data_IF_859067355166
#
_entry.id   IF_859067355166
#
_cell.length_a   1.000
_cell.length_b   1.000
_cell.length_c   1.000
_cell.angle_alpha   90.00
_cell.angle_beta   90.00
_cell.angle_gamma   90.00
#
_symmetry.space_group_name_H-M   'P 1'
#
loop_
_entity.id
_entity.type
_entity.pdbx_description
1 polymer ?
#
# COMPACT_ATOMS: atom_id res chain seq x y z
N UNK A 1 -17.56 3.03 21.53
CA UNK A 1 -16.48 1.87 20.66
C UNK A 1 -15.26 1.90 21.63
N UNK A 2 -14.61 0.40 21.56
CA UNK A 2 -13.32 0.52 22.08
C UNK A 2 -12.53 0.77 20.93
N UNK A 3 -11.57 1.89 21.06
CA UNK A 3 -10.08 2.07 20.08
C UNK A 3 -9.85 0.70 19.50
N UNK A 4 -9.22 0.94 18.49
CA UNK A 4 -8.59 -0.57 17.49
C UNK A 4 -7.03 -0.12 18.60
N UNK A 5 -6.29 -1.39 17.88
CA UNK A 5 -5.16 -1.60 17.97
C UNK A 5 -4.52 -1.51 16.61
N UNK A 6 -4.06 -1.02 16.01
CA UNK A 6 -3.50 -0.48 14.57
C UNK A 6 -1.59 -1.18 14.62
N UNK A 7 -1.79 -1.45 13.47
CA UNK A 7 -0.53 -1.85 13.43
C UNK A 7 -0.18 -1.10 11.56
N UNK A 8 0.95 -0.13 11.09
CA UNK A 8 1.30 -0.55 9.56
C UNK A 8 2.75 -1.13 8.96
N UNK A 9 2.52 -1.75 8.34
CA UNK A 9 3.46 -2.59 8.13
C UNK A 9 4.08 -1.49 6.32
N UNK A 10 5.34 -1.42 6.34
CA UNK A 10 5.74 -0.72 5.32
C UNK A 10 6.02 0.67 5.81
N UNK A 11 6.05 1.26 7.11
CA UNK A 11 6.04 2.30 7.61
C UNK A 11 7.03 3.89 7.12
N UNK A 12 7.87 2.66 7.13
CA UNK A 12 9.14 3.84 6.20
C UNK A 12 9.25 4.16 5.00
N UNK A 13 8.00 3.60 4.31
CA UNK A 13 8.15 3.61 2.87
C UNK A 13 7.14 4.81 2.38
N UNK A 14 6.87 5.05 0.96
CA UNK A 14 6.39 5.95 0.80
C UNK A 14 4.77 6.41 1.15
N UNK A 15 4.05 5.12 1.10
CA UNK A 15 2.78 4.87 1.24
C UNK A 15 2.50 4.85 2.96
N UNK A 16 3.59 4.05 3.78
CA UNK A 16 3.11 4.37 5.17
C UNK A 16 3.74 5.42 5.62
N UNK A 17 3.96 6.09 4.86
CA UNK A 17 4.47 7.76 5.27
C UNK A 17 2.93 8.30 5.26
N UNK A 18 2.39 8.40 4.34
CA UNK A 18 0.68 8.64 3.71
C UNK A 18 -0.39 7.75 5.10
N UNK A 19 0.04 6.74 5.37
CA UNK A 19 -1.02 6.17 6.25
C UNK A 19 -0.66 7.11 7.57
N UNK A 20 0.52 7.41 7.46
CA UNK A 20 0.81 8.27 9.07
C UNK A 20 -0.01 9.50 8.82
N UNK A 21 0.10 10.56 7.85
CA UNK A 21 -0.57 11.38 7.83
C UNK A 21 -2.03 11.34 7.94
N UNK A 22 -2.25 10.37 7.20
CA UNK A 22 -4.17 10.14 7.03
C UNK A 22 -4.72 9.73 8.43
N UNK A 23 -3.62 9.07 9.36
CA UNK A 23 -4.15 8.86 10.81
C UNK A 23 -3.95 10.09 11.42
N UNK A 24 -2.86 11.05 11.37
CA UNK A 24 -3.03 12.47 11.76
C UNK A 24 -4.11 13.30 11.68
N UNK A 25 -4.49 13.84 10.33
CA UNK A 25 -5.26 14.53 9.84
C UNK A 25 -6.86 13.69 10.18
N UNK A 26 -7.14 12.70 9.73
CA UNK A 26 -8.48 12.39 10.33
C UNK A 26 -8.65 11.82 11.65
N UNK A 27 -7.51 12.14 12.21
CA UNK A 27 -7.69 12.19 13.54
C UNK A 27 -8.38 10.45 14.24
N UNK A 28 -8.06 9.40 13.10
CA UNK A 28 -8.09 8.19 13.17
C UNK A 28 -8.01 7.61 14.60
N UNK A 29 -9.54 7.03 15.17
CA UNK A 29 -9.22 6.78 16.83
C UNK A 29 -8.23 4.99 16.84
N UNK A 30 -7.25 4.91 17.49
CA UNK A 30 -6.70 3.94 17.78
C UNK A 30 -6.11 3.96 19.36
N UNK A 31 -5.82 2.45 19.78
CA UNK A 31 -5.37 2.80 21.42
C UNK A 31 -4.03 2.74 21.36
N UNK A 32 -3.56 1.96 20.92
CA UNK A 32 -2.29 1.43 19.87
C UNK A 32 -1.72 1.47 18.54
N UNK A 33 -0.32 1.97 18.62
CA UNK A 33 0.03 1.84 17.09
C UNK A 33 1.23 1.18 17.12
N UNK A 34 0.92 0.24 16.33
CA UNK A 34 2.41 -0.43 15.71
C UNK A 34 3.01 -0.29 14.23
N UNK A 35 4.33 0.23 14.86
CA UNK A 35 5.19 0.68 13.29
C UNK A 35 5.80 -0.06 12.84
N UNK A 36 5.99 -0.78 11.63
CA UNK A 36 6.52 -2.10 10.89
C UNK A 36 7.29 -1.80 9.86
N UNK A 37 8.52 -2.21 9.76
CA UNK A 37 9.29 -2.77 8.67
C UNK A 37 10.12 -3.33 8.36
N UNK A 38 11.03 -3.27 7.82
CA UNK A 38 12.21 -4.60 6.96
C UNK A 38 13.07 -4.39 8.37
N UNK A 39 14.00 -5.37 8.67
CA UNK A 39 14.97 -5.25 9.48
C UNK A 39 16.12 -4.26 9.19
N UNK A 40 16.26 -3.67 8.04
CA UNK A 40 17.41 -2.96 7.53
C UNK A 40 16.41 -1.16 8.88
N UNK A 41 15.22 -1.11 8.30
CA UNK A 41 14.56 0.12 8.67
C UNK A 41 14.18 0.09 10.21
N UNK A 42 14.07 -1.17 11.16
CA UNK A 42 14.06 -1.73 12.48
C UNK A 42 15.12 -0.04 13.47
N UNK A 43 14.52 0.37 14.67
CA UNK A 43 14.80 1.29 15.49
C UNK A 43 15.05 2.63 14.65
N UNK A 44 14.40 3.03 13.93
CA UNK A 44 13.86 3.96 13.26
C UNK A 44 12.67 4.66 13.72
N UNK A 45 12.82 6.24 14.24
CA UNK A 45 11.93 6.84 15.04
C UNK A 45 11.19 7.52 14.34
N UNK A 46 10.09 7.46 14.64
CA UNK A 46 8.93 8.53 13.42
C UNK A 46 7.93 8.94 14.56
N UNK A 47 7.27 9.93 14.26
CA UNK A 47 6.53 11.28 15.10
C UNK A 47 5.06 11.09 14.44
N UNK A 48 4.04 10.35 15.18
CA UNK A 48 2.34 10.44 14.91
C UNK A 48 1.87 11.15 16.36
N UNK A 49 0.93 12.04 15.74
CA UNK A 49 0.11 12.69 16.64
C UNK A 49 1.05 13.22 18.48
N UNK A 50 2.36 13.92 17.66
CA UNK A 50 2.86 14.56 18.72
C UNK A 50 3.69 12.97 19.65
N UNK A 51 3.81 12.22 19.38
CA UNK A 51 4.10 10.98 20.39
C UNK A 51 5.33 9.93 19.17
N UNK A 52 6.72 9.78 19.56
CA UNK A 52 7.34 9.04 19.01
C UNK A 52 7.40 7.83 19.09
N UNK A 53 7.40 7.13 17.80
CA UNK A 53 7.33 5.14 17.76
C UNK A 53 8.26 5.04 17.47
N UNK A 54 9.27 3.93 18.05
CA UNK A 54 10.23 3.03 16.96
C UNK A 54 9.57 2.18 16.08
N UNK A 55 10.27 2.17 15.10
CA UNK A 55 9.86 1.33 13.94
C UNK A 55 10.33 -0.66 14.73
N UNK A 56 9.48 -0.97 14.22
CA UNK A 56 10.17 -3.02 14.74
C UNK A 56 10.21 -3.35 13.41
N UNK A 57 11.12 -4.39 13.53
CA UNK A 57 11.05 -5.33 12.71
C UNK A 57 9.81 -6.20 12.47
N UNK A 58 9.35 -6.02 11.21
CA UNK A 58 7.87 -7.19 11.00
C UNK A 58 8.21 -8.71 10.99
N UNK A 59 7.27 -9.08 11.45
CA UNK A 59 7.55 -10.55 12.15
C UNK A 59 6.15 -11.26 12.12
N UNK A 60 5.97 -12.23 11.88
CA UNK A 60 4.18 -12.92 12.40
C UNK A 60 3.96 -12.64 13.94
N UNK A 61 4.55 -12.40 14.43
CA UNK A 61 4.32 -12.07 16.01
C UNK A 61 4.39 -11.17 16.44
N UNK A 62 4.44 -9.93 15.80
CA UNK A 62 4.63 -8.29 15.66
C UNK A 62 2.79 -8.09 15.32
N UNK A 63 2.08 -8.87 15.07
CA UNK A 63 0.41 -8.72 14.81
C UNK A 63 -0.40 -9.53 16.03
N UNK A 64 0.53 -9.74 16.60
CA UNK A 64 -0.53 -10.32 18.23
C UNK A 64 -0.94 -8.74 18.68
N UNK A 65 -2.89 -9.46 18.93
CA UNK A 65 -3.41 -8.22 19.45
C UNK A 65 -3.26 -6.86 18.49
N UNK A 66 -3.81 -7.14 17.68
CA UNK A 66 -3.83 -6.17 16.81
C UNK A 66 -4.88 -5.91 15.84
N UNK A 67 -6.12 -5.07 16.42
CA UNK A 67 -7.61 -4.99 15.29
C UNK A 67 -7.48 -5.16 13.92
N UNK A 68 -6.47 -4.20 13.53
CA UNK A 68 -6.38 -3.23 12.35
C UNK A 68 -4.90 -3.53 11.16
N UNK A 69 -4.66 -3.87 10.56
CA UNK A 69 -3.45 -3.57 9.93
C UNK A 69 -3.16 -3.31 8.15
N UNK A 70 -2.47 -2.20 8.35
CA UNK A 70 -2.18 -1.46 6.94
C UNK A 70 -1.45 -2.06 6.39
N UNK A 71 -1.14 -2.54 5.46
CA UNK A 71 -0.17 -3.09 4.78
C UNK A 71 0.19 -2.13 3.66
N UNK A 72 1.20 -1.78 3.53
CA UNK A 72 2.20 -1.08 1.87
C UNK A 72 3.61 -1.85 2.11
N UNK A 73 3.62 -3.47 2.59
CA UNK A 73 4.77 -3.98 2.16
C UNK A 73 5.40 -4.59 0.98
N UNK A 74 4.70 -4.39 0.07
CA UNK A 74 5.24 -4.73 -1.30
C UNK A 74 5.25 -6.37 -1.34
N UNK A 75 6.08 -7.31 -1.79
CA UNK A 75 5.90 -8.38 -1.94
C UNK A 75 6.12 -9.40 -0.40
N UNK A 76 6.40 -9.06 0.66
CA UNK A 76 6.27 -9.66 1.72
C UNK A 76 5.15 -9.85 2.66
N UNK A 77 4.43 -8.60 1.82
CA UNK A 77 2.42 -8.44 2.47
C UNK A 77 1.83 -10.40 2.03
N UNK A 78 2.57 -10.89 0.80
CA UNK A 78 2.41 -12.36 0.72
C UNK A 78 2.60 -13.08 1.45
N UNK A 79 3.52 -12.87 2.49
CA UNK A 79 4.23 -13.74 3.49
C UNK A 79 3.18 -13.31 4.56
N UNK A 80 3.38 -12.49 4.96
CA UNK A 80 2.64 -11.82 6.61
C UNK A 80 1.14 -11.68 6.44
N UNK A 81 0.60 -10.82 5.52
CA UNK A 81 -1.15 -11.04 5.48
C UNK A 81 -1.72 -12.51 6.07
N UNK A 82 -1.46 -13.36 5.61
CA UNK A 82 -1.98 -14.31 6.17
C UNK A 82 -1.96 -14.84 7.52
N UNK A 83 -0.71 -14.55 7.92
CA UNK A 83 -0.08 -14.77 9.31
C UNK A 83 -0.75 -13.36 10.25
N UNK A 84 -0.63 -12.09 9.94
CA UNK A 84 -1.72 -11.27 10.57
C UNK A 84 -3.11 -11.73 11.05
N UNK A 85 -3.52 -12.06 9.80
CA UNK A 85 -5.16 -12.49 9.85
C UNK A 85 -5.35 -13.79 10.69
N UNK A 86 -4.70 -14.96 10.52
CA UNK A 86 -4.58 -16.11 11.63
C UNK A 86 -4.24 -15.77 13.45
N UNK A 87 -3.96 -14.64 13.41
CA UNK A 87 -3.93 -13.27 14.78
C UNK A 87 -4.83 -13.05 15.30
N UNK A 88 -5.78 -12.81 14.35
CA UNK A 88 -7.27 -12.04 14.46
C UNK A 88 -7.50 -10.56 14.08
N UNK A 89 -6.19 -10.00 13.13
CA UNK A 89 -6.29 -9.27 12.14
C UNK A 89 -7.03 -8.95 11.23
N UNK A 90 -7.36 -7.92 11.10
CA UNK A 90 -7.87 -7.70 9.48
C UNK A 90 -6.98 -6.73 8.75
N UNK A 91 -6.35 -7.44 7.95
CA UNK A 91 -5.73 -6.92 6.99
C UNK A 91 -6.33 -5.85 5.76
N UNK A 92 -5.72 -4.67 5.93
CA UNK A 92 -5.93 -4.26 4.58
C UNK A 92 -4.72 -3.79 3.57
N UNK A 93 -4.44 -4.73 2.43
CA UNK A 93 -3.38 -4.60 1.81
C UNK A 93 -3.42 -3.74 0.27
N UNK A 94 -2.01 -2.67 0.56
CA UNK A 94 -2.47 -1.97 -0.77
C UNK A 94 -1.21 -2.51 -1.63
N UNK A 95 -0.99 -3.42 -1.68
CA UNK A 95 0.12 -3.94 -2.29
C UNK A 95 -0.85 -4.95 -3.48
N UNK A 96 0.05 -5.63 -4.52
CA UNK A 96 -0.61 -6.06 -5.41
C UNK A 96 -1.29 -7.74 -5.46
N UNK A 97 -0.23 -8.60 -4.01
CA UNK A 97 -0.18 -9.39 -3.84
C UNK A 97 -1.81 -10.35 -3.65
N UNK A 98 -2.67 -9.72 -3.24
CA UNK A 98 -4.30 -10.19 -3.56
C UNK A 98 -5.43 -9.69 -4.49
N UNK A 99 -4.86 -8.98 -5.19
CA UNK A 99 -5.48 -8.54 -5.81
C UNK A 99 -6.35 -9.47 -6.74
N UNK A 100 -5.70 -10.40 -7.27
CA UNK A 100 -6.89 -11.46 -8.29
C UNK A 100 -6.73 -12.57 -7.70
N UNK A 101 -6.58 -12.66 -6.07
CA UNK A 101 -7.24 -13.97 -5.65
C UNK A 101 -9.07 -13.93 -5.26
N UNK A 102 -9.65 -14.72 -6.03
CA UNK A 102 -10.92 -15.32 -6.14
C UNK A 102 -11.38 -15.21 -4.32
N UNK A 103 -10.44 -15.37 -3.12
CA UNK A 103 -11.17 -15.54 -1.79
C UNK A 103 -10.95 -14.19 -1.10
N UNK A 104 -10.22 -12.97 -1.93
CA UNK A 104 -10.19 -11.82 -1.07
C UNK A 104 -10.88 -10.97 -1.88
N UNK A 105 -11.92 -9.90 -1.06
CA UNK A 105 -12.36 -9.06 -1.52
C UNK A 105 -11.47 -7.67 -2.29
N UNK A 106 -11.51 -7.44 -3.09
CA UNK A 106 -11.28 -6.36 -3.94
C UNK A 106 -12.06 -4.84 -3.98
N UNK A 107 -11.43 -3.86 -2.79
CA UNK A 107 -12.54 -3.01 -2.59
C UNK A 107 -12.39 -1.66 -2.61
N UNK A 108 -12.88 -0.85 -2.96
CA UNK A 108 -13.34 0.73 -3.15
C UNK A 108 -14.51 1.11 -2.49
N UNK A 109 -14.39 1.86 -1.12
CA UNK A 109 -15.18 1.81 -0.13
C UNK A 109 -16.76 2.79 -1.01
N UNK A 110 -16.23 3.94 -1.66
CA UNK A 110 -16.95 4.49 -2.45
C UNK A 110 -17.95 3.82 -3.55
N UNK A 111 -17.31 2.45 -3.82
CA UNK A 111 -17.81 2.18 -5.13
C UNK A 111 -18.48 1.02 -4.96
N UNK A 112 -17.86 -0.36 -3.69
CA UNK A 112 -18.55 -1.52 -3.58
C UNK A 112 -18.03 -1.56 -1.74
N UNK A 113 -18.58 -1.18 -1.46
CA UNK A 113 -17.94 -1.06 0.37
C UNK A 113 -18.96 -2.32 0.99
N UNK A 114 -19.93 -3.17 0.46
CA UNK A 114 -20.97 -4.12 0.72
C UNK A 114 -19.53 -5.02 0.97
N UNK A 115 -19.14 -5.09 0.03
CA UNK A 115 -17.82 -6.47 -0.41
C UNK A 115 -16.82 -6.67 0.73
N UNK A 116 -17.02 -5.53 1.65
CA UNK A 116 -15.67 -5.47 2.74
C UNK A 116 -16.27 -6.70 3.74
N UNK A 117 -17.86 -7.18 3.87
CA UNK A 117 -18.05 -7.75 4.42
C UNK A 117 -17.65 -9.46 4.38
N UNK A 118 -17.21 -9.46 3.13
CA UNK A 118 -17.09 -10.68 2.28
C UNK A 118 -15.38 -11.31 3.32
N UNK A 119 -14.76 -10.18 3.40
CA UNK A 119 -13.52 -10.83 3.63
C UNK A 119 -13.26 -12.16 4.54
N UNK A 120 -12.38 -12.77 4.52
CA UNK A 120 -12.23 -13.66 5.72
C UNK A 120 -10.78 -13.41 6.30
N UNK A 121 -10.47 -11.89 6.65
CA UNK A 121 -9.68 -11.37 7.39
C UNK A 121 -8.70 -11.07 6.30
N UNK A 122 -8.26 -10.57 4.88
CA UNK A 122 -8.06 -9.75 4.19
C UNK A 122 -8.59 -9.10 3.41
N UNK A 123 -8.60 -7.70 3.31
CA UNK A 123 -9.21 -7.34 1.95
C UNK A 123 -7.97 -6.06 0.86
N UNK A 124 -8.47 -6.86 0.01
CA UNK A 124 -7.23 -6.04 -1.35
C UNK A 124 -7.84 -4.32 -1.51
N UNK A 125 -6.71 -3.68 -1.32
CA UNK A 125 -7.18 -2.38 -1.97
C UNK A 125 -6.44 -2.44 -3.64
N UNK A 126 -7.41 -1.92 -5.08
CA UNK A 126 -6.96 -1.67 -6.15
C UNK A 126 -5.33 -1.06 -6.15
N UNK A 127 -5.50 -0.82 -7.38
CA UNK A 127 -4.33 0.39 -8.19
C UNK A 127 -4.64 1.63 -7.96
N UNK A 128 -4.18 2.64 -7.41
CA UNK A 128 -4.36 3.88 -7.18
C UNK A 128 -4.55 4.63 -8.01
N UNK A 129 -4.26 4.48 -9.90
CA UNK A 129 -5.41 4.94 -10.58
C UNK A 129 -6.48 4.05 -11.18
N UNK A 130 -6.61 2.88 -10.94
CA UNK A 130 -8.12 2.13 -10.70
C UNK A 130 -9.07 2.57 -9.99
N UNK A 131 -8.59 3.00 -8.60
CA UNK A 131 -9.18 3.45 -7.47
C UNK A 131 -9.61 5.04 -8.19
N UNK A 132 -9.15 5.97 -8.32
CA UNK A 132 -9.33 7.71 -8.92
C UNK A 132 -10.40 7.19 -10.02
N UNK A 133 -9.66 6.23 -10.95
CA UNK A 133 -10.83 6.05 -12.07
C UNK A 133 -12.16 5.92 -11.78
N UNK A 134 -12.42 4.87 -10.57
CA UNK A 134 -13.78 3.77 -10.50
C UNK A 134 -14.20 5.10 -9.77
N UNK A 135 -14.01 5.52 -8.74
CA UNK A 135 -14.51 7.09 -8.23
C UNK A 135 -15.18 7.69 -9.57
N UNK A 136 -14.26 8.68 -10.40
CA UNK A 136 -14.84 9.05 -11.31
C UNK A 136 -15.88 8.40 -11.99
N UNK A 137 -16.03 6.97 -12.67
CA UNK A 137 -16.98 6.38 -13.62
C UNK A 137 -18.05 5.91 -12.80
N UNK A 138 -18.10 5.83 -11.14
CA UNK A 138 -19.20 5.42 -10.54
C UNK A 138 -20.54 5.81 -10.51
N UNK A 139 -20.48 7.02 -10.13
CA UNK A 139 -21.85 7.99 -10.75
C UNK A 139 -22.15 7.79 -12.29
N UNK A 140 -21.56 7.73 -12.82
CA UNK A 140 -21.99 7.33 -14.58
C UNK A 140 -22.33 6.33 -14.57
N UNK A 141 -21.85 5.36 -14.08
CA UNK A 141 -22.09 3.99 -14.27
C UNK A 141 -23.67 3.60 -13.76
N UNK A 142 -24.21 4.21 -12.52
CA UNK A 142 -25.28 4.14 -11.98
C UNK A 142 -26.21 4.47 -12.87
N UNK A 143 -26.15 5.79 -12.92
CA UNK A 143 -27.12 6.42 -14.34
C UNK A 143 -27.35 6.12 -15.52
N UNK A 144 -25.75 5.04 -15.98
CA UNK A 144 -26.14 4.28 -17.33
C UNK A 144 -24.75 3.14 -17.51
N UNK A 145 -25.19 1.58 -17.16
CA UNK A 145 -24.32 1.27 -16.95
C UNK A 145 -23.41 0.79 -18.25
N UNK A 146 -21.96 1.12 -17.47
CA UNK A 146 -20.82 1.26 -18.84
C UNK A 146 -20.73 -0.06 -19.08
N UNK A 147 -20.25 -0.59 -20.27
CA UNK A 147 -20.04 -1.94 -20.88
C UNK A 147 -18.68 -1.90 -21.34
N UNK A 148 -17.71 -0.88 -21.50
CA UNK A 148 -16.64 -0.81 -21.92
C UNK A 148 -15.47 0.60 -21.71
N UNK A 149 -14.55 0.26 -21.14
CA UNK A 149 -13.75 1.39 -20.84
C UNK A 149 -12.04 0.99 -21.26
N UNK A 150 -12.02 2.36 -22.25
CA UNK A 150 -10.63 2.63 -23.13
C UNK A 150 -9.90 3.43 -22.04
N UNK A 151 -8.79 2.67 -21.31
CA UNK A 151 -8.39 4.07 -20.87
C UNK A 151 -6.74 4.02 -21.05
N UNK A 152 -5.67 4.80 -21.18
CA UNK A 152 -4.69 5.33 -21.02
C UNK A 152 -3.66 6.50 -19.53
N UNK A 153 -3.50 5.66 -18.83
CA UNK A 153 -3.03 6.45 -17.40
C UNK A 153 -1.49 7.10 -17.58
N UNK A 154 -1.32 7.88 -17.16
CA UNK A 154 0.10 8.47 -16.44
C UNK A 154 0.17 8.09 -15.23
N UNK A 155 1.25 7.61 -14.63
CA UNK A 155 1.32 7.28 -13.14
C UNK A 155 3.24 8.10 -13.30
N UNK A 156 3.09 8.58 -11.80
CA UNK A 156 4.51 8.93 -11.27
C UNK A 156 4.96 7.56 -10.76
N UNK A 157 6.53 8.09 -10.94
CA UNK A 157 7.06 6.57 -10.85
C UNK A 157 7.09 6.63 -9.07
N UNK A 158 6.80 7.29 -8.33
CA UNK A 158 7.20 7.05 -6.62
C UNK A 158 5.71 5.89 -6.75
N UNK A 159 5.23 5.45 -7.31
CA UNK A 159 4.07 4.06 -7.49
C UNK A 159 4.51 2.90 -7.39
N UNK A 160 5.83 2.89 -7.71
CA UNK A 160 7.19 1.75 -7.84
C UNK A 160 7.79 1.74 -6.77
N UNK A 161 7.53 2.54 -5.98
CA UNK A 161 8.31 2.81 -4.45
C UNK A 161 9.43 3.52 -4.82
N UNK A 162 10.05 3.13 -3.54
CA UNK A 162 11.74 4.19 -3.47
C UNK A 162 12.47 3.68 -4.65
N UNK A 163 12.52 2.48 -5.01
CA UNK A 163 12.93 1.73 -6.09
C UNK A 163 13.13 2.60 -7.59
N UNK A 164 11.32 3.16 -7.76
CA UNK A 164 11.16 3.72 -8.59
C UNK A 164 11.85 5.20 -8.69
N UNK A 165 12.22 5.92 -7.70
CA UNK A 165 12.46 6.85 -7.89
C UNK A 165 13.89 6.93 -7.89
N UNK A 166 14.79 6.48 -7.43
CA UNK A 166 15.97 6.06 -7.23
C UNK A 166 16.41 5.72 -8.81
N UNK A 167 15.68 5.08 -9.77
CA UNK A 167 15.85 4.66 -11.02
C UNK A 167 15.86 6.06 -12.15
N UNK A 168 14.71 6.61 -11.67
CA UNK A 168 14.58 7.76 -12.42
C UNK A 168 15.24 8.70 -12.62
N UNK A 169 16.15 8.69 -10.96
CA UNK A 169 17.46 9.73 -10.52
C UNK A 169 18.73 9.18 -11.09
N UNK A 170 18.91 8.18 -11.09
CA UNK A 170 19.79 7.72 -11.85
C UNK A 170 19.84 7.84 -13.44
N UNK A 171 18.67 7.40 -13.90
CA UNK A 171 18.58 7.62 -15.29
C UNK A 171 18.71 9.29 -16.05
N UNK A 172 17.93 9.96 -15.11
CA UNK A 172 18.31 11.77 -15.39
C UNK A 172 19.73 12.12 -15.54
N UNK A 173 20.36 11.58 -14.52
CA UNK A 173 21.98 11.68 -14.40
C UNK A 173 22.51 11.34 -15.69
N UNK A 174 22.56 10.28 -15.72
CA UNK A 174 23.09 9.30 -16.86
C UNK A 174 22.79 10.01 -18.55
N UNK A 175 22.12 10.76 -18.68
CA UNK A 175 21.07 11.18 -20.07
C UNK A 175 21.67 12.43 -19.80
N UNK A 176 21.97 12.89 -18.60
CA UNK A 176 22.27 14.63 -18.39
C UNK A 176 23.84 14.37 -18.61
N UNK A 177 24.73 13.29 -18.46
CA UNK A 177 25.93 13.38 -18.94
C UNK A 177 26.16 12.92 -20.23
N UNK A 178 25.41 12.40 -20.73
CA UNK A 178 25.78 11.50 -22.04
C UNK A 178 25.82 9.90 -21.86
N UNK A 179 25.72 9.46 -21.35
CA UNK A 179 25.77 7.87 -20.75
C UNK A 179 24.52 7.47 -21.38
N UNK A 180 24.69 6.07 -21.45
CA UNK A 180 23.79 5.19 -21.48
C UNK A 180 22.73 4.89 -20.16
N UNK A 181 21.43 5.40 -20.41
CA UNK A 181 20.54 5.21 -19.20
C UNK A 181 20.61 3.24 -18.55
N UNK A 182 20.74 2.99 -17.83
CA UNK A 182 20.98 1.87 -17.24
C UNK A 182 19.18 1.59 -16.05
N UNK A 183 19.10 0.43 -16.22
CA UNK A 183 17.39 0.31 -15.72
C UNK A 183 17.59 -1.18 -14.49
N UNK A 184 18.08 -0.90 -13.71
CA UNK A 184 18.83 -2.17 -13.00
C UNK A 184 17.86 -2.36 -11.38
N UNK A 185 17.32 -1.43 -11.35
CA UNK A 185 16.87 -1.26 -9.83
C UNK A 185 15.40 -1.76 -9.61
N UNK A 186 14.35 -1.56 -10.74
CA UNK A 186 13.14 -1.83 -10.52
C UNK A 186 13.04 -3.72 -10.75
N UNK A 187 12.47 -4.12 -10.13
CA UNK A 187 12.24 -5.85 -10.57
C UNK A 187 11.40 -5.77 -12.14
N UNK A 188 11.90 -6.00 -13.06
CA UNK A 188 11.27 -5.85 -14.54
C UNK A 188 10.91 -6.96 -14.37
N UNK A 189 9.50 -7.52 -14.23
CA UNK A 189 9.31 -9.41 -14.93
C UNK A 189 9.32 -9.20 -16.42
N UNK A 190 9.83 -8.52 -17.63
CA UNK A 190 9.91 -8.65 -18.96
C UNK A 190 10.69 -7.35 -19.32
N UNK A 191 10.89 -5.89 -19.16
CA UNK A 191 11.58 -5.35 -20.17
C UNK A 191 12.38 -4.69 -19.13
N UNK A 192 13.66 -3.55 -19.04
CA UNK A 192 14.17 -2.74 -18.36
C UNK A 192 13.52 -1.73 -18.84
N UNK A 193 12.99 -0.75 -17.50
CA UNK A 193 12.53 0.36 -17.88
C UNK A 193 13.17 1.41 -17.93
N UNK A 194 13.32 2.91 -19.25
CA UNK A 194 13.74 3.90 -19.27
C UNK A 194 12.63 4.48 -18.74
N UNK A 195 12.48 5.55 -17.81
CA UNK A 195 11.79 6.54 -17.98
C UNK A 195 12.50 7.76 -18.91
N UNK A 196 11.61 8.67 -19.67
CA UNK A 196 12.24 9.14 -20.75
C UNK A 196 12.30 10.68 -19.98
#
# INVERSE_FOLDING_TARGET
>A
MKKPNVAILGATGAVGAEFITLIEERNFPYENLKLLASARSAGTELTVNGKTYVVEEAKPESFENIDIALFAGGSISKTLAPEAAKRGAIVIDNSSAFRMDPEVPLVVPEVNPEDILKHKGIIANPNCSTIIMSLGLKPLHDISPIKRIVVSTYQAVSGAGKEGIEELQNQVKEYAEGKEMTANLLPTGSAPKHFP
#
